data_IF_398756541789
#
_entry.id   IF_398756541789
#
_cell.length_a   1.000
_cell.length_b   1.000
_cell.length_c   1.000
_cell.angle_alpha   90.00
_cell.angle_beta   90.00
_cell.angle_gamma   90.00
#
_symmetry.space_group_name_H-M   'P 1'
#
loop_
_entity.id
_entity.type
_entity.pdbx_description
1 polymer ?
#
# COMPACT_ATOMS: atom_id res chain seq x y z
N UNK A 1 -10.45 13.57 8.11
CA UNK A 1 -9.81 15.18 7.18
C UNK A 1 -8.74 14.43 5.71
N UNK A 2 -8.96 14.98 5.05
CA UNK A 2 -8.18 14.72 3.12
C UNK A 2 -7.04 14.41 3.71
N UNK A 3 -6.28 12.99 3.84
CA UNK A 3 -4.65 13.70 4.19
C UNK A 3 -3.82 13.18 3.10
N UNK A 4 -2.90 13.70 3.14
CA UNK A 4 -2.48 13.72 1.71
C UNK A 4 -0.34 13.80 2.35
N UNK A 5 0.72 13.01 1.05
CA UNK A 5 2.01 13.39 2.02
C UNK A 5 2.93 13.99 1.11
N UNK A 6 3.99 15.10 1.24
CA UNK A 6 4.53 15.71 0.75
C UNK A 6 6.31 14.84 1.22
N UNK A 7 6.44 14.05 0.32
CA UNK A 7 8.04 13.34 -0.07
C UNK A 7 8.89 14.37 -0.32
N UNK A 8 9.61 14.06 0.16
CA UNK A 8 11.28 15.18 0.06
C UNK A 8 12.18 14.68 -1.01
N UNK A 9 12.32 13.25 -1.63
CA UNK A 9 12.79 12.88 -2.46
C UNK A 9 14.93 13.27 -1.58
N UNK A 10 14.68 12.86 -0.84
CA UNK A 10 16.00 13.60 -0.20
C UNK A 10 16.99 12.29 -0.35
N UNK A 11 16.82 11.27 -1.02
CA UNK A 11 17.80 10.57 -1.37
C UNK A 11 18.49 10.90 -2.69
N UNK A 12 20.21 10.92 -2.53
CA UNK A 12 20.72 11.24 -4.05
C UNK A 12 20.30 10.39 -5.33
N UNK A 13 19.52 11.22 -6.48
CA UNK A 13 19.61 10.48 -7.33
C UNK A 13 17.49 10.30 -7.60
N UNK A 14 17.32 10.91 -6.31
CA UNK A 14 16.00 10.51 -6.17
C UNK A 14 14.61 11.32 -7.40
N UNK A 15 15.12 12.16 -6.79
CA UNK A 15 14.50 13.37 -7.64
C UNK A 15 13.05 13.22 -8.00
N UNK A 16 12.73 13.41 -9.64
CA UNK A 16 11.16 12.56 -9.46
C UNK A 16 11.28 11.16 -9.96
N UNK A 17 11.96 9.99 -9.42
CA UNK A 17 11.59 8.44 -10.15
C UNK A 17 10.41 7.97 -9.37
N UNK A 18 9.75 8.47 -8.34
CA UNK A 18 8.99 7.76 -7.61
C UNK A 18 7.26 8.69 -9.13
N UNK A 19 7.43 9.80 -9.10
CA UNK A 19 6.64 10.28 -9.99
C UNK A 19 6.60 9.54 -11.39
N UNK A 20 7.54 9.26 -12.02
CA UNK A 20 8.42 8.68 -12.96
C UNK A 20 7.40 6.96 -12.89
N UNK A 21 7.88 6.45 -11.95
CA UNK A 21 7.54 5.12 -11.05
C UNK A 21 5.71 5.30 -11.31
N UNK A 22 5.58 6.21 -10.72
CA UNK A 22 3.68 5.79 -10.51
C UNK A 22 3.06 6.44 -12.13
N UNK A 23 4.04 7.32 -13.10
CA UNK A 23 2.90 7.17 -14.09
C UNK A 23 2.99 6.36 -15.32
N UNK A 24 4.78 5.44 -15.27
CA UNK A 24 4.61 4.33 -15.67
C UNK A 24 3.82 3.11 -15.60
N UNK A 25 3.56 3.40 -14.14
CA UNK A 25 2.24 2.07 -13.30
C UNK A 25 1.24 2.71 -14.26
N UNK A 26 0.86 3.56 -13.82
CA UNK A 26 -0.41 4.21 -14.68
C UNK A 26 -0.56 3.48 -15.97
N UNK A 27 0.50 4.26 -17.16
CA UNK A 27 0.25 3.34 -18.49
C UNK A 27 0.49 2.38 -18.78
N UNK A 28 0.91 1.17 -17.62
CA UNK A 28 0.70 0.04 -18.09
C UNK A 28 -0.43 -0.68 -17.22
N UNK A 29 -1.52 0.15 -16.82
CA UNK A 29 -2.60 -0.02 -16.19
C UNK A 29 -2.64 -0.99 -14.51
N UNK A 30 -1.63 -0.88 -14.07
CA UNK A 30 -1.40 -1.23 -13.00
C UNK A 30 -2.65 -0.50 -11.77
N UNK A 31 -3.10 -2.24 -11.54
CA UNK A 31 -4.54 -1.16 -10.24
C UNK A 31 -4.42 -0.78 -9.44
N UNK A 32 -4.81 0.38 -9.17
CA UNK A 32 -5.02 1.52 -7.98
C UNK A 32 -3.63 2.25 -7.79
N UNK A 33 -3.11 2.58 -8.78
CA UNK A 33 -1.79 3.46 -8.84
C UNK A 33 -2.24 4.95 -8.38
N UNK A 34 -1.72 5.00 -7.55
CA UNK A 34 -1.34 6.54 -6.84
C UNK A 34 -0.89 7.52 -7.24
N UNK A 35 -1.74 8.87 -7.29
CA UNK A 35 -1.47 9.87 -8.02
C UNK A 35 -0.10 10.55 -7.19
N UNK A 36 0.88 10.75 -8.17
CA UNK A 36 2.31 11.50 -7.94
C UNK A 36 2.84 12.76 -8.46
N UNK A 37 2.37 13.77 -7.63
CA UNK A 37 2.59 15.28 -8.63
C UNK A 37 4.09 15.82 -8.00
N UNK A 38 4.86 15.84 -8.88
CA UNK A 38 6.01 17.08 -8.53
C UNK A 38 5.91 18.58 -8.20
N UNK A 39 6.11 19.09 -7.00
CA UNK A 39 5.40 20.40 -6.60
C UNK A 39 7.09 21.15 -5.89
N UNK A 40 7.16 22.38 -6.37
CA UNK A 40 8.17 23.40 -5.43
C UNK A 40 7.67 23.81 -4.19
N UNK A 41 8.33 23.46 -3.18
CA UNK A 41 7.48 23.98 -1.46
C UNK A 41 8.28 25.17 -1.25
N UNK A 42 7.46 26.21 -0.71
CA UNK A 42 7.47 27.18 0.02
C UNK A 42 7.14 27.17 1.55
N UNK A 43 7.46 27.23 2.81
CA UNK A 43 6.91 27.60 3.87
C UNK A 43 7.31 29.05 4.18
N UNK A 44 6.57 29.56 4.71
CA UNK A 44 6.12 30.95 5.05
C UNK A 44 7.11 31.58 4.43
N UNK A 45 7.05 31.75 2.71
CA UNK A 45 7.71 32.17 1.59
C UNK A 45 9.35 31.98 1.49
N UNK A 46 9.78 31.23 1.99
CA UNK A 46 10.89 30.13 1.92
C UNK A 46 10.64 28.85 1.31
N UNK A 47 11.42 29.40 0.24
CA UNK A 47 11.87 28.33 -0.65
C UNK A 47 12.15 26.86 -0.12
N UNK A 48 11.84 25.42 0.14
CA UNK A 48 12.24 24.42 0.75
C UNK A 48 12.58 23.14 -0.62
N UNK A 49 12.78 23.71 -1.51
CA UNK A 49 13.18 22.35 -2.68
C UNK A 49 11.79 21.74 -3.64
N UNK A 50 11.60 20.77 -4.66
CA UNK A 50 11.63 20.33 -5.19
C UNK A 50 10.86 19.01 -4.04
N UNK A 51 8.95 18.67 -4.32
CA UNK A 51 8.87 17.10 -3.26
C UNK A 51 7.97 16.90 -4.12
N UNK A 52 7.11 15.70 -3.85
CA UNK A 52 6.75 14.78 -4.73
C UNK A 52 5.06 14.63 -3.42
N UNK A 53 4.14 15.62 -4.17
CA UNK A 53 2.69 15.61 -3.36
C UNK A 53 2.14 14.30 -4.25
N UNK A 54 1.72 13.78 -2.95
CA UNK A 54 0.24 12.26 -3.18
C UNK A 54 0.02 12.05 -2.18
N UNK A 55 -1.52 11.17 -2.71
CA UNK A 55 -2.44 10.68 -1.53
C UNK A 55 -2.15 9.49 -0.32
N UNK A 56 -2.23 9.94 0.64
CA UNK A 56 -2.21 8.86 1.68
C UNK A 56 -3.01 8.16 1.32
N UNK A 57 -2.56 6.69 1.17
CA UNK A 57 -3.41 5.74 1.19
C UNK A 57 -4.45 5.15 2.50
N UNK A 58 -5.77 4.63 2.62
CA UNK A 58 -5.78 4.16 3.60
C UNK A 58 -7.63 3.87 3.65
N UNK A 59 -8.22 3.50 4.04
CA UNK A 59 -10.05 3.28 3.98
C UNK A 59 -10.57 4.29 4.51
N UNK A 60 -11.85 4.64 3.77
CA UNK A 60 -13.07 5.33 3.60
C UNK A 60 -12.91 6.66 2.45
N UNK A 61 -14.01 7.38 2.58
CA UNK A 61 -14.36 8.13 1.18
C UNK A 61 -13.59 9.23 0.53
N UNK A 62 -12.06 8.89 1.29
CA UNK A 62 -11.17 9.79 0.40
C UNK A 62 -10.17 9.36 -0.02
N UNK A 63 -9.87 7.74 -0.29
CA UNK A 63 -9.21 7.14 -0.34
C UNK A 63 -9.49 5.60 -1.15
N UNK A 64 -9.38 4.78 -0.62
CA UNK A 64 -10.31 3.56 -1.27
C UNK A 64 -11.83 3.17 -0.04
N UNK A 65 -12.90 3.53 -1.12
CA UNK A 65 -13.88 3.56 -0.87
C UNK A 65 -14.99 1.92 -0.96
N UNK A 66 -14.98 1.17 -0.55
CA UNK A 66 -15.88 -0.35 -0.82
C UNK A 66 -16.95 -0.20 -0.35
N UNK A 67 -18.26 -0.36 -0.86
CA UNK A 67 -19.37 -0.86 -0.40
C UNK A 67 -20.00 -1.28 1.02
N UNK A 68 -18.79 -2.68 1.06
CA UNK A 68 -18.71 -3.73 1.99
C UNK A 68 -17.35 -3.35 2.23
N UNK A 69 -16.74 -3.42 3.39
CA UNK A 69 -15.38 -2.83 3.86
C UNK A 69 -15.14 -4.16 4.61
N UNK A 70 -16.13 -5.01 5.24
CA UNK A 70 -16.11 -6.26 5.99
C UNK A 70 -15.13 -7.05 5.83
N UNK A 71 -14.89 -7.32 4.54
CA UNK A 71 -13.83 -8.29 3.75
C UNK A 71 -12.75 -7.66 3.54
N UNK A 72 -12.83 -6.03 3.65
CA UNK A 72 -11.19 -5.55 2.76
C UNK A 72 -10.39 -5.77 3.57
N UNK A 73 -9.23 -5.25 3.32
CA UNK A 73 -7.96 -5.03 4.07
C UNK A 73 -7.10 -4.64 3.54
N UNK A 74 -6.49 -4.10 4.21
CA UNK A 74 -5.11 -2.98 3.53
C UNK A 74 -3.44 -3.47 4.20
N UNK A 75 -3.04 -3.95 3.15
CA UNK A 75 -1.60 -4.63 3.66
C UNK A 75 -0.43 -3.31 3.47
N UNK A 76 0.63 -3.37 4.24
CA UNK A 76 1.95 -2.48 4.15
C UNK A 76 3.38 -3.48 3.96
N UNK A 77 3.81 -4.05 2.81
CA UNK A 77 5.05 -4.53 3.07
C UNK A 77 6.04 -3.75 3.38
N UNK A 78 6.50 -3.72 4.84
CA UNK A 78 7.82 -2.94 5.30
C UNK A 78 8.59 -3.78 6.65
N UNK A 79 9.31 -3.82 6.45
CA UNK A 79 10.86 -3.82 7.38
C UNK A 79 10.85 -3.12 8.97
N UNK A 80 10.24 -2.38 8.83
CA UNK A 80 9.75 -1.79 10.46
C UNK A 80 9.40 -3.24 10.74
N UNK A 81 8.20 -3.79 11.07
CA UNK A 81 7.54 -4.60 11.47
C UNK A 81 7.25 -4.06 12.41
N UNK A 82 6.24 -3.26 12.77
CA UNK A 82 6.05 -2.49 14.03
C UNK A 82 4.41 -2.33 14.04
N UNK A 83 3.80 -2.79 13.58
CA UNK A 83 2.46 -2.83 13.98
C UNK A 83 1.76 -4.30 14.63
N UNK A 84 0.86 -3.87 15.81
CA UNK A 84 0.20 -5.04 16.48
C UNK A 84 -0.29 -6.37 15.46
N UNK A 85 -0.71 -6.24 14.62
CA UNK A 85 -0.95 -6.91 13.81
C UNK A 85 -0.46 -7.20 12.05
N UNK A 86 0.56 -8.03 12.24
CA UNK A 86 1.74 -8.63 11.24
C UNK A 86 2.07 -9.78 10.88
N UNK A 87 2.47 -10.60 9.87
CA UNK A 87 3.00 -11.52 9.50
C UNK A 87 3.78 -11.56 8.69
N UNK A 88 5.00 -12.65 8.76
CA UNK A 88 5.43 -12.55 7.24
C UNK A 88 5.40 -13.82 6.44
N UNK A 89 5.88 -13.49 5.24
CA UNK A 89 4.87 -14.56 4.24
C UNK A 89 6.10 -15.87 4.36
N UNK A 90 5.29 -16.95 4.67
CA UNK A 90 6.08 -18.38 4.47
C UNK A 90 7.38 -18.29 3.99
N UNK A 91 7.09 -17.69 2.43
CA UNK A 91 8.48 -18.77 1.39
C UNK A 91 9.14 -16.97 1.31
N UNK A 92 9.06 -16.44 1.15
CA UNK A 92 10.04 -15.16 1.32
C UNK A 92 10.22 -14.54 2.54
N UNK A 93 9.63 -14.60 3.12
CA UNK A 93 9.91 -13.80 4.51
C UNK A 93 9.75 -12.71 4.28
N UNK A 94 9.07 -11.93 3.63
CA UNK A 94 8.31 -10.53 3.22
C UNK A 94 7.33 -10.25 4.69
N UNK A 95 8.39 -8.80 5.32
CA UNK A 95 7.48 -8.42 6.58
C UNK A 95 6.27 -8.24 5.88
N UNK A 96 4.81 -8.06 6.52
CA UNK A 96 3.97 -7.65 6.19
C UNK A 96 3.24 -6.78 7.17
N UNK A 97 2.58 -5.97 7.37
CA UNK A 97 1.64 -4.81 8.24
C UNK A 97 0.44 -5.01 8.04
N UNK A 98 -0.24 -5.21 9.38
CA UNK A 98 -1.82 -5.20 8.58
C UNK A 98 -2.41 -4.01 8.60
N UNK A 99 -2.82 -2.73 8.33
CA UNK A 99 -3.14 -1.32 8.44
C UNK A 99 -4.35 -1.31 8.25
N UNK A 100 -5.48 -2.23 8.08
CA UNK A 100 -6.98 -2.36 8.21
C UNK A 100 -7.21 -3.88 8.26
N UNK A 101 -8.05 -4.32 8.38
CA UNK A 101 -9.22 -3.72 9.86
C UNK A 101 -7.61 -3.50 11.06
N UNK A 102 -8.80 -2.40 11.91
CA UNK A 102 -8.27 -2.45 13.18
C UNK A 102 -9.33 -3.61 13.99
N UNK A 103 -8.33 -4.49 14.11
CA UNK A 103 -9.59 -6.12 14.76
C UNK A 103 -10.52 -5.44 16.10
N UNK A 104 -9.94 -3.95 17.09
CA UNK A 104 -10.50 -3.84 18.03
C UNK A 104 -11.81 -3.09 17.70
N UNK A 105 -11.60 -2.74 16.75
CA UNK A 105 -12.71 -1.21 16.40
C UNK A 105 -13.66 -1.67 15.44
N UNK A 106 -13.32 -2.61 13.95
CA UNK A 106 -13.64 -2.20 12.89
C UNK A 106 -14.72 -4.06 12.69
N UNK A 107 -15.73 -3.82 11.98
CA UNK A 107 -16.47 -5.21 11.63
C UNK A 107 -15.71 -5.51 10.54
N UNK A 108 -14.89 -6.69 10.93
CA UNK A 108 -14.86 -7.73 10.12
C UNK A 108 -15.31 -8.76 9.85
N UNK A 109 -15.14 -9.57 8.85
CA UNK A 109 -15.09 -11.11 9.09
C UNK A 109 -13.63 -11.85 9.00
N UNK A 110 -12.41 -11.10 8.81
CA UNK A 110 -11.50 -11.43 9.10
C UNK A 110 -10.63 -11.40 10.18
N UNK A 111 -9.70 -12.56 9.85
CA UNK A 111 -8.37 -12.88 11.19
C UNK A 111 -7.38 -12.50 10.85
N UNK A 112 -6.40 -12.45 11.71
CA UNK A 112 -5.02 -12.28 10.68
C UNK A 112 -4.62 -13.62 10.29
N UNK A 113 -5.54 -14.74 11.07
CA UNK A 113 -4.67 -16.23 9.97
C UNK A 113 -5.05 -16.33 8.96
N UNK A 114 -6.43 -15.84 8.61
CA UNK A 114 -7.11 -15.87 6.94
C UNK A 114 -6.23 -14.88 6.33
N UNK A 115 -6.18 -13.76 6.44
CA UNK A 115 -5.44 -12.60 5.93
C UNK A 115 -3.72 -13.37 5.52
N UNK A 116 -2.89 -13.47 6.30
CA UNK A 116 -1.50 -14.43 6.36
C UNK A 116 -1.93 -15.77 5.06
N UNK A 117 -3.28 -16.98 5.34
CA UNK A 117 -3.64 -17.41 4.81
C UNK A 117 -3.36 -16.96 3.30
N UNK A 118 -4.08 -16.23 3.09
CA UNK A 118 -4.53 -15.95 1.63
C UNK A 118 -3.68 -14.86 1.03
N UNK A 119 -2.61 -13.86 1.45
CA UNK A 119 -1.72 -13.37 1.48
C UNK A 119 -0.46 -14.53 1.16
N UNK A 120 -0.47 -15.90 1.80
CA UNK A 120 0.39 -16.57 1.47
C UNK A 120 -0.16 -17.16 0.02
N UNK A 121 -1.16 -17.46 -0.11
CA UNK A 121 -1.70 -18.18 -1.31
C UNK A 121 -1.20 -17.31 -2.88
N UNK A 122 -1.46 -16.16 -2.98
CA UNK A 122 -1.15 -14.87 -3.72
C UNK A 122 0.09 -15.43 -4.03
N UNK A 123 1.47 -14.79 -2.92
CA UNK A 123 2.52 -14.92 -2.89
C UNK A 123 3.12 -16.54 -3.72
N UNK A 124 2.42 -17.62 -3.35
CA UNK A 124 2.68 -19.07 -3.66
C UNK A 124 2.38 -19.29 -5.55
N UNK A 125 1.31 -18.57 -5.69
CA UNK A 125 0.67 -18.68 -6.94
C UNK A 125 1.60 -17.88 -7.86
N UNK A 126 2.09 -16.20 -7.61
CA UNK A 126 3.08 -15.51 -7.97
C UNK A 126 4.26 -16.76 -8.36
N UNK A 127 4.80 -17.55 -7.53
CA UNK A 127 6.06 -17.70 -7.74
C UNK A 127 5.73 -18.78 -8.80
N UNK A 128 4.94 -19.23 -9.22
CA UNK A 128 4.18 -20.62 -9.99
C UNK A 128 3.65 -19.91 -11.25
N UNK A 129 3.84 -18.83 -11.74
CA UNK A 129 3.30 -18.32 -12.32
C UNK A 129 2.02 -18.69 -13.42
N UNK A 130 1.28 -19.09 -11.73
CA UNK A 130 -0.35 -19.67 -12.30
C UNK A 130 -1.60 -18.49 -11.91
N UNK A 131 -2.52 -18.60 -12.59
CA UNK A 131 -3.89 -17.63 -11.68
C UNK A 131 -4.04 -18.31 -10.57
N UNK A 132 -3.96 -17.36 -9.69
CA UNK A 132 -4.43 -17.60 -8.15
C UNK A 132 -5.67 -18.72 -8.17
N UNK A 133 -6.88 -18.12 -9.09
CA UNK A 133 -7.78 -19.51 -9.14
C UNK A 133 -7.57 -20.68 -8.78
N UNK A 134 -6.88 -21.17 -9.68
CA UNK A 134 -5.93 -22.48 -9.45
C UNK A 134 -4.97 -22.77 -8.00
N UNK A 135 -4.85 -21.84 -7.50
CA UNK A 135 -4.10 -21.75 -6.10
C UNK A 135 -4.83 -21.94 -5.08
N UNK A 136 -5.70 -21.06 -4.73
CA UNK A 136 -6.90 -21.07 -3.68
C UNK A 136 -7.19 -22.25 -3.16
N UNK A 137 -6.89 -22.83 -1.66
CA UNK A 137 -7.74 -23.92 -1.30
C UNK A 137 -8.89 -23.62 -1.20
N UNK A 138 -10.00 -24.70 -1.77
CA UNK A 138 -11.38 -24.83 -1.60
C UNK A 138 -11.87 -24.34 -0.32
#
# INVERSE_FOLDING_TARGET
GKNWNLIANALRGSMTTNVIGSRVAGMVGAAAANHFLPVELYINGNYRGSYTLTEKVGMGNNSIDLPDETNAVLLELDTYYDETYKFKTTRYSIPVNVKYPDFSSDETNLTLSSISKHFNTLTNALQRMRPIEETADP
#
